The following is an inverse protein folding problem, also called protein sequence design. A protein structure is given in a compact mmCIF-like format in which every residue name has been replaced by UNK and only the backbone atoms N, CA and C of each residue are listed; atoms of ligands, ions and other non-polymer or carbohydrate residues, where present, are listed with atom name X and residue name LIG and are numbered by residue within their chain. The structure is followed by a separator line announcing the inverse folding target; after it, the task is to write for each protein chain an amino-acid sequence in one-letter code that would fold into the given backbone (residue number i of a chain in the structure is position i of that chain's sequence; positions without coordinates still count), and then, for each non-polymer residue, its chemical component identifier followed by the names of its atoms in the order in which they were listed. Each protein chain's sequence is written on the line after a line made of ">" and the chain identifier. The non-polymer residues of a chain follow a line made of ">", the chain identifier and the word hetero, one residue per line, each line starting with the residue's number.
data_IF_519900243709
#
_entry.id   IF_519900243709
#
_cell.length_a   1.000
_cell.length_b   1.000
_cell.length_c   1.000
_cell.angle_alpha   90.00
_cell.angle_beta   90.00
_cell.angle_gamma   90.00
#
_symmetry.space_group_name_H-M   'P 1'
#
loop_
_entity.id
_entity.type
_entity.pdbx_description
1 polymer ?
#
# COMPACT_ATOMS: atom_id res chain seq x y z
N UNK A 1 4.65 2.59 -4.29
CA UNK A 1 5.05 2.61 -5.44
C UNK A 1 6.44 3.60 -5.37
N UNK A 2 7.25 2.70 -6.05
CA UNK A 2 8.66 3.13 -6.09
C UNK A 2 9.22 3.80 -7.16
N UNK A 3 10.06 4.92 -6.66
CA UNK A 3 9.76 5.84 -8.18
C UNK A 3 11.69 6.44 -7.86
N UNK A 4 11.70 7.25 -9.66
CA UNK A 4 13.27 7.91 -9.65
C UNK A 4 13.12 9.40 -9.85
N UNK A 5 13.93 9.85 -9.11
CA UNK A 5 13.73 11.25 -9.17
C UNK A 5 15.05 11.59 -9.67
N UNK A 6 15.39 12.88 -11.17
CA UNK A 6 16.14 12.89 -12.03
C UNK A 6 17.11 14.17 -11.14
N UNK A 7 18.02 14.68 -11.01
CA UNK A 7 18.38 15.80 -10.02
C UNK A 7 18.45 16.50 -10.60
N UNK A 8 19.09 17.02 -11.65
CA UNK A 8 19.26 17.94 -13.02
C UNK A 8 17.49 18.84 -12.58
N UNK A 9 16.69 18.40 -13.42
CA UNK A 9 15.46 18.72 -13.66
C UNK A 9 14.36 18.34 -12.72
N UNK A 10 14.27 17.74 -11.73
CA UNK A 10 13.45 17.17 -10.77
C UNK A 10 12.47 16.51 -11.01
N UNK A 11 12.59 15.68 -12.13
CA UNK A 11 11.68 15.14 -12.63
C UNK A 11 11.23 14.01 -12.29
N UNK A 12 10.57 12.95 -12.00
CA UNK A 12 9.74 11.99 -11.32
C UNK A 12 9.29 10.76 -11.90
N UNK A 13 10.20 9.60 -12.13
CA UNK A 13 9.66 8.75 -13.24
C UNK A 13 9.37 7.41 -12.22
N UNK A 14 7.85 7.37 -12.31
CA UNK A 14 7.26 5.51 -11.74
C UNK A 14 8.41 4.89 -11.73
N UNK A 15 8.76 3.83 -11.35
CA UNK A 15 9.74 2.45 -11.62
C UNK A 15 9.02 1.82 -11.66
N UNK A 16 8.35 1.53 -10.65
CA UNK A 16 7.59 -0.01 -10.55
C UNK A 16 6.29 0.08 -9.20
N UNK A 17 5.35 -1.12 -9.55
CA UNK A 17 4.31 -0.78 -8.38
C UNK A 17 4.66 -2.10 -8.20
N UNK A 18 4.62 -2.56 -6.51
CA UNK A 18 4.91 -3.96 -5.69
C UNK A 18 3.35 -3.86 -4.86
N UNK A 19 3.01 -4.65 -5.68
CA UNK A 19 1.22 -4.95 -4.97
C UNK A 19 1.59 -5.73 -3.40
N UNK A 20 2.46 -6.59 -3.48
CA UNK A 20 3.27 -7.31 -1.88
C UNK A 20 4.43 -6.95 -1.80
N UNK A 21 5.24 -5.91 -1.23
CA UNK A 21 5.93 -5.29 -0.85
C UNK A 21 6.50 -6.15 0.37
N UNK A 22 7.69 -5.89 0.64
CA UNK A 22 8.52 -6.32 2.22
C UNK A 22 7.22 -5.71 3.32
N UNK A 23 6.63 -6.55 4.09
CA UNK A 23 5.93 -6.24 5.19
C UNK A 23 6.40 -6.71 6.62
N UNK A 24 7.73 -6.69 6.74
CA UNK A 24 8.61 -6.99 8.23
C UNK A 24 8.07 -5.45 8.72
N UNK A 25 8.31 -5.12 9.94
CA UNK A 25 8.32 -4.14 10.63
C UNK A 25 8.72 -2.89 10.40
N UNK A 26 10.47 -3.33 9.81
CA UNK A 26 11.49 -3.02 9.43
C UNK A 26 11.66 -2.60 7.77
N UNK A 27 10.56 -2.99 7.07
CA UNK A 27 10.36 -2.49 5.74
C UNK A 27 9.42 -1.36 5.70
N UNK A 28 10.49 -0.67 4.37
CA UNK A 28 9.09 0.76 3.83
C UNK A 28 7.84 0.61 3.56
N UNK A 29 7.45 0.18 3.52
CA UNK A 29 5.95 -0.17 3.33
C UNK A 29 5.63 -0.02 4.75
N UNK A 30 5.46 -0.46 5.68
CA UNK A 30 5.00 -0.21 7.01
C UNK A 30 5.92 1.09 7.53
N UNK A 31 6.96 1.22 7.32
CA UNK A 31 8.16 2.32 8.21
C UNK A 31 6.91 3.79 7.13
N UNK A 32 6.61 3.74 5.75
CA UNK A 32 6.21 5.07 5.19
C UNK A 32 5.23 5.60 6.22
N UNK A 33 3.57 4.16 6.94
CA UNK A 33 2.75 4.23 7.31
C UNK A 33 2.88 4.87 8.51
N UNK A 34 4.04 4.65 9.26
CA UNK A 34 4.24 4.72 10.74
C UNK A 34 4.72 6.50 10.76
N UNK A 35 5.44 7.00 9.72
CA UNK A 35 5.59 8.41 9.45
C UNK A 35 4.46 9.11 8.98
N UNK A 36 3.89 8.36 8.56
CA UNK A 36 2.07 9.41 8.45
C UNK A 36 1.49 9.12 9.47
N UNK A 37 1.83 8.53 11.44
CA UNK A 37 0.84 8.12 11.96
C UNK A 37 0.24 7.32 11.98
N UNK A 38 0.28 6.68 11.21
CA UNK A 38 -0.50 4.99 11.37
C UNK A 38 0.54 3.64 11.82
N UNK A 39 0.53 2.96 12.90
CA UNK A 39 1.28 1.86 13.50
C UNK A 39 0.71 1.05 12.45
N UNK A 40 1.95 -0.15 12.91
CA UNK A 40 1.80 -1.57 12.10
C UNK A 40 0.77 -2.49 12.68
N UNK A 41 0.33 -2.48 13.83
CA UNK A 41 -1.09 -3.25 14.12
C UNK A 41 -2.40 -2.68 13.55
N UNK A 42 -2.28 -0.96 13.26
CA UNK A 42 -3.21 -0.20 12.58
C UNK A 42 -2.89 -0.90 10.80
N UNK A 43 -2.18 -0.59 10.68
CA UNK A 43 -1.91 -0.87 9.17
C UNK A 43 -2.31 -2.41 9.00
N UNK A 44 -2.13 -3.46 9.77
CA UNK A 44 -2.54 -4.70 9.74
C UNK A 44 -4.19 -4.89 9.76
N UNK A 45 -4.27 -4.28 10.39
CA UNK A 45 -6.58 -4.06 10.81
C UNK A 45 -6.90 -3.59 9.73
N UNK A 46 -6.49 -2.12 8.96
CA UNK A 46 -7.05 -1.33 7.79
C UNK A 46 -7.20 -2.51 6.83
N UNK A 47 -5.84 -2.85 6.37
CA UNK A 47 -5.67 -3.95 5.22
C UNK A 47 -6.63 -5.15 5.19
N UNK A 48 -7.11 -6.25 6.55
CA UNK A 48 -8.05 -7.40 6.62
C UNK A 48 -9.40 -6.52 6.50
N UNK A 49 -9.55 -5.34 7.18
CA UNK A 49 -10.89 -4.98 6.47
C UNK A 49 -11.19 -4.28 5.29
N UNK A 50 -10.20 -3.60 4.93
CA UNK A 50 -10.06 -3.79 2.74
C UNK A 50 -10.58 -5.37 2.59
N UNK A 51 -10.01 -5.84 2.67
CA UNK A 51 -10.10 -7.49 2.22
C UNK A 51 -11.44 -7.98 2.56
N UNK A 52 -12.39 -7.97 3.39
CA UNK A 52 -13.44 -7.71 3.57
C UNK A 52 -14.24 -7.27 2.92
N UNK A 53 -14.01 -6.06 2.99
CA UNK A 53 -15.07 -5.01 2.07
C UNK A 53 -14.78 -5.93 0.83
N UNK A 54 -14.05 -5.53 0.37
CA UNK A 54 -13.64 -6.17 -1.23
C UNK A 54 -14.12 -7.28 -1.26
N UNK A 55 -14.67 -8.48 -0.59
CA UNK A 55 -14.95 -9.62 -1.10
C UNK A 55 -16.52 -9.58 -0.92
N UNK A 56 -16.85 -8.51 -0.15
CA UNK A 56 -18.42 -8.33 0.08
C UNK A 56 -19.19 -7.85 -1.07
N UNK A 57 -18.08 -6.61 -1.36
CA UNK A 57 -18.52 -6.41 -3.10
C UNK A 57 -18.49 -6.95 -4.07
N UNK A 58 -17.56 -8.03 -4.38
CA UNK A 58 -17.10 -8.88 -5.25
C UNK A 58 -18.44 -9.82 -5.32
N UNK A 59 -19.12 -10.12 -4.21
CA UNK A 59 -20.35 -11.18 -3.75
C UNK A 59 -21.31 -10.57 -4.41
N UNK A 60 -21.54 -9.36 -3.61
CA UNK A 60 -22.90 -8.60 -4.33
C UNK A 60 -22.86 -8.08 -6.19
N UNK A 61 -21.88 -7.86 -6.76
CA UNK A 61 -21.36 -7.99 -7.93
C UNK A 61 -21.65 -9.26 -8.58
N UNK A 62 -21.57 -10.00 -8.13
CA UNK A 62 -21.65 -11.45 -9.01
C UNK A 62 -23.18 -11.84 -9.09
N UNK A 63 -23.58 -11.01 -9.06
CA UNK A 63 -25.18 -11.33 -9.18
C UNK A 63 -25.71 -10.61 -10.87
N UNK A 64 -24.97 -10.93 -11.85
CA UNK A 64 -25.27 -11.31 -13.17
C UNK A 64 -25.44 -12.46 -13.56
#
# INVERSE_FOLDING_TARGET
>A
VDFFLEKETNQIFINEINTIPGFTSISMYPKMFLAAGVSYPELVSRLIELAFERFKERSRNRVV
#
